data_IF_778642941768
#
_entry.id   IF_778642941768
#
_cell.length_a   1.000
_cell.length_b   1.000
_cell.length_c   1.000
_cell.angle_alpha   90.00
_cell.angle_beta   90.00
_cell.angle_gamma   90.00
#
_symmetry.space_group_name_H-M   'P 1'
#
loop_
_entity.id
_entity.type
_entity.pdbx_description
1 polymer ?
#
# COMPACT_ATOMS: atom_id res chain seq x y z
N UNK A 1 0.17 -9.48 -25.87
CA UNK A 1 0.71 -9.41 -24.97
C UNK A 1 -0.08 -8.99 -23.45
N UNK A 2 -0.71 -9.76 -22.89
CA UNK A 2 -1.12 -8.79 -21.65
C UNK A 2 -0.46 -9.02 -20.62
N UNK A 3 -0.33 -7.56 -19.89
CA UNK A 3 0.34 -7.39 -18.88
C UNK A 3 0.14 -7.75 -17.35
N UNK A 4 0.56 -7.44 -16.27
CA UNK A 4 -0.14 -8.15 -15.49
C UNK A 4 -0.67 -6.67 -14.98
N UNK A 5 -1.02 -6.12 -15.44
CA UNK A 5 -2.13 -4.86 -14.86
C UNK A 5 -3.07 -4.55 -15.56
N UNK A 6 -2.98 -5.75 -16.66
CA UNK A 6 -4.40 -5.83 -17.34
C UNK A 6 -4.84 -7.13 -16.47
N UNK A 7 -4.76 -8.11 -15.88
CA UNK A 7 -5.27 -8.71 -14.73
C UNK A 7 -5.97 -7.97 -14.27
N UNK A 8 -7.47 -9.07 -13.90
CA UNK A 8 -8.60 -8.64 -12.52
C UNK A 8 -7.73 -8.81 -11.46
N UNK A 9 -7.00 -9.58 -11.67
CA UNK A 9 -6.43 -10.33 -9.82
C UNK A 9 -5.14 -8.85 -9.83
N UNK A 10 -4.89 -8.12 -10.38
CA UNK A 10 -4.08 -6.95 -10.25
C UNK A 10 -5.06 -6.01 -9.14
N UNK A 11 -5.98 -5.68 -9.99
CA UNK A 11 -6.89 -4.26 -9.94
C UNK A 11 -7.47 -4.76 -7.98
N UNK A 12 -8.23 -5.76 -8.20
CA UNK A 12 -8.48 -6.64 -6.65
C UNK A 12 -7.40 -6.46 -5.80
N UNK A 13 -6.11 -6.76 -5.70
CA UNK A 13 -5.22 -6.90 -5.08
C UNK A 13 -4.60 -5.82 -4.24
N UNK A 14 -4.59 -4.70 -5.62
CA UNK A 14 -4.16 -3.22 -5.37
C UNK A 14 -5.14 -2.76 -4.24
N UNK A 15 -6.76 -2.93 -4.97
CA UNK A 15 -7.51 -2.38 -3.86
C UNK A 15 -7.95 -3.02 -2.35
N UNK A 16 -7.54 -4.50 -2.02
CA UNK A 16 -7.31 -4.60 -0.89
C UNK A 16 -6.61 -4.20 0.17
N UNK A 17 -5.49 -4.31 -0.56
CA UNK A 17 -3.84 -4.23 0.25
C UNK A 17 -4.39 -2.28 0.34
N UNK A 18 -4.22 -1.33 -0.59
CA UNK A 18 -4.93 -0.03 -0.81
C UNK A 18 -6.10 0.30 0.23
N UNK A 19 -7.00 -0.46 0.20
CA UNK A 19 -8.06 0.15 1.80
C UNK A 19 -8.00 -0.45 2.88
N UNK A 20 -7.23 -1.71 3.34
CA UNK A 20 -6.58 -1.74 4.57
C UNK A 20 -4.96 -0.91 5.34
N UNK A 21 -4.57 -0.28 4.10
CA UNK A 21 -3.56 0.75 4.78
C UNK A 21 -3.83 1.98 4.81
N UNK A 22 -5.60 2.25 4.07
CA UNK A 22 -6.05 3.75 4.28
C UNK A 22 -7.04 4.08 5.18
N UNK A 23 -7.91 3.03 5.53
CA UNK A 23 -9.30 2.44 6.19
C UNK A 23 -9.19 2.25 7.58
N UNK A 24 -9.46 2.90 8.82
CA UNK A 24 -10.22 2.18 10.09
C UNK A 24 -10.27 0.57 9.70
N UNK A 25 -9.69 -0.47 10.47
CA UNK A 25 -9.95 -1.94 10.44
C UNK A 25 -11.71 -1.79 10.59
N UNK A 26 -12.14 -0.98 11.56
CA UNK A 26 -13.52 -1.14 11.85
C UNK A 26 -14.52 -0.09 10.42
N UNK A 27 -13.74 0.25 9.78
CA UNK A 27 -14.83 1.11 8.22
C UNK A 27 -15.64 0.03 8.01
N UNK A 28 -16.50 0.45 7.11
CA UNK A 28 -17.58 -0.15 6.60
C UNK A 28 -16.65 -1.39 5.25
N UNK A 29 -15.37 -0.36 4.48
CA UNK A 29 -14.69 -0.53 3.61
C UNK A 29 -13.34 -1.96 3.98
N UNK A 30 -13.31 -1.93 5.44
CA UNK A 30 -12.42 -3.05 5.71
C UNK A 30 -12.55 -4.14 6.39
N UNK A 31 -13.47 -3.54 7.22
CA UNK A 31 -14.14 -4.47 7.89
C UNK A 31 -14.14 -6.61 7.50
N UNK A 32 -15.35 -6.22 6.43
CA UNK A 32 -15.43 -7.56 5.52
C UNK A 32 -14.14 -8.20 5.42
N UNK A 33 -12.54 -6.97 4.90
CA UNK A 33 -12.03 -7.71 4.17
C UNK A 33 -10.59 -8.33 5.38
N UNK A 34 -10.98 -7.09 6.86
CA UNK A 34 -10.19 -7.84 8.04
C UNK A 34 -10.87 -9.60 8.52
N UNK A 35 -12.46 -9.17 8.53
CA UNK A 35 -12.86 -10.62 8.56
C UNK A 35 -12.72 -11.76 7.98
N UNK A 36 -12.20 -11.96 6.32
CA UNK A 36 -11.67 -12.58 5.24
C UNK A 36 -10.44 -13.52 5.57
N UNK A 37 -9.73 -12.37 6.32
CA UNK A 37 -7.73 -12.39 6.18
C UNK A 37 -8.12 -13.74 7.21
N UNK A 38 -8.88 -13.10 8.48
CA UNK A 38 -8.63 -13.74 9.85
C UNK A 38 -9.58 -14.90 9.54
N UNK A 39 -10.21 -15.51 9.02
CA UNK A 39 -11.26 -16.67 8.86
C UNK A 39 -11.09 -17.33 7.47
N UNK A 40 -10.92 -16.89 6.44
CA UNK A 40 -11.60 -17.50 5.10
C UNK A 40 -9.70 -17.89 4.32
N UNK A 41 -10.12 -19.02 3.25
CA UNK A 41 -9.63 -19.51 2.59
C UNK A 41 -8.99 -18.04 1.24
N UNK A 42 -8.74 -17.17 1.82
CA UNK A 42 -8.00 -16.12 0.56
C UNK A 42 -7.33 -16.57 0.19
N UNK A 43 -5.84 -17.11 0.23
CA UNK A 43 -4.84 -17.62 -0.09
C UNK A 43 -4.62 -18.10 -1.67
N UNK A 44 -6.18 -19.11 -2.00
CA UNK A 44 -6.49 -19.42 -2.84
C UNK A 44 -6.34 -18.47 -4.33
N UNK A 45 -7.03 -17.23 -3.42
CA UNK A 45 -7.44 -16.18 -4.54
C UNK A 45 -6.34 -15.31 -4.99
N UNK A 46 -5.29 -15.01 -3.77
CA UNK A 46 -4.19 -14.19 -3.98
C UNK A 46 -3.08 -15.11 -4.90
N UNK A 47 -2.76 -13.58 -5.27
CA UNK A 47 -1.97 -14.02 -6.84
C UNK A 47 -0.01 -14.14 -6.39
N UNK A 48 0.03 -14.51 -5.79
CA UNK A 48 1.33 -15.24 -4.73
C UNK A 48 1.26 -16.93 -4.70
N UNK A 49 2.39 -17.21 -4.60
CA UNK A 49 2.71 -18.81 -4.33
C UNK A 49 2.11 -18.88 -2.96
N UNK A 50 1.18 -20.39 -2.65
CA UNK A 50 1.05 -20.62 -1.65
C UNK A 50 1.97 -21.05 -0.34
N UNK A 51 2.97 -21.21 -0.88
CA UNK A 51 4.28 -21.34 0.26
C UNK A 51 4.54 -20.56 1.02
N UNK A 52 4.90 -19.24 -0.11
CA UNK A 52 5.08 -17.83 0.44
C UNK A 52 4.07 -16.93 1.53
N UNK A 53 2.73 -17.29 0.83
CA UNK A 53 1.47 -17.02 1.60
C UNK A 53 1.13 -17.83 2.96
N UNK A 54 1.65 -19.28 3.08
CA UNK A 54 1.43 -19.86 4.37
C UNK A 54 1.88 -19.50 5.82
N UNK A 55 2.74 -18.86 5.78
CA UNK A 55 3.10 -17.99 7.08
C UNK A 55 2.87 -16.66 7.11
N UNK A 56 2.62 -15.73 6.07
CA UNK A 56 1.70 -14.55 6.34
C UNK A 56 0.42 -14.86 6.86
N UNK A 57 -0.34 -15.89 6.50
CA UNK A 57 -1.81 -16.46 7.07
C UNK A 57 -1.84 -16.61 8.01
N UNK A 58 -0.83 -17.62 8.60
CA UNK A 58 -0.65 -18.40 10.27
C UNK A 58 -0.65 -16.69 10.87
N UNK A 59 0.03 -15.89 10.26
CA UNK A 59 0.58 -14.66 11.02
C UNK A 59 -0.94 -13.59 11.59
N UNK A 60 -1.48 -13.59 10.72
CA UNK A 60 -2.76 -13.08 10.70
C UNK A 60 -3.59 -13.49 11.93
N UNK A 61 -3.60 -14.87 11.82
CA UNK A 61 -4.44 -15.49 12.73
C UNK A 61 -3.68 -15.61 14.58
N UNK A 62 -2.38 -14.93 14.26
CA UNK A 62 -1.85 -14.86 15.70
C UNK A 62 -2.98 -13.72 17.09
N UNK A 63 -2.72 -14.57 17.84
CA UNK A 63 -3.51 -13.69 19.32
C UNK A 63 -2.67 -12.37 19.48
N UNK A 64 -3.08 -11.40 19.68
CA UNK A 64 -2.57 -10.47 20.24
C UNK A 64 -3.46 -9.97 21.47
N UNK A 65 -2.94 -9.52 22.60
CA UNK A 65 -3.65 -8.27 23.49
C UNK A 65 -4.27 -7.14 23.10
N UNK A 66 -3.15 -6.50 22.31
CA UNK A 66 -3.56 -4.84 21.45
C UNK A 66 -4.69 -5.56 20.79
N UNK A 67 -6.01 -4.62 20.73
CA UNK A 67 -6.84 -4.71 19.93
C UNK A 67 -6.46 -4.40 18.59
N UNK A 68 -6.83 -4.80 17.63
CA UNK A 68 -6.94 -3.76 16.29
C UNK A 68 -6.95 -2.52 15.80
N UNK A 69 -8.02 -1.72 16.13
CA UNK A 69 -7.95 -0.44 16.39
C UNK A 69 -7.37 0.30 17.21
N UNK A 70 -6.60 0.20 18.38
CA UNK A 70 -5.64 -0.09 19.22
C UNK A 70 -4.20 0.44 18.21
N UNK A 71 -3.84 -0.88 17.40
CA UNK A 71 -2.48 -0.79 16.70
C UNK A 71 -3.06 0.12 15.29
N UNK A 72 -4.25 0.56 14.69
CA UNK A 72 -4.42 1.51 13.94
C UNK A 72 -4.16 2.36 14.45
N UNK A 73 -4.22 2.81 15.20
CA UNK A 73 -4.53 4.70 15.98
C UNK A 73 -2.97 4.80 16.32
N UNK A 74 -2.18 3.58 16.43
CA UNK A 74 -0.64 3.99 17.13
C UNK A 74 0.15 4.12 15.23
N UNK A 75 -0.39 3.39 14.89
CA UNK A 75 0.55 3.06 13.30
C UNK A 75 0.21 3.96 12.02
N UNK A 76 -1.50 4.90 12.49
CA UNK A 76 -1.32 5.92 11.14
C UNK A 76 -2.24 6.98 11.81
N UNK A 77 -2.83 7.17 13.33
CA UNK A 77 -2.70 8.78 13.30
C UNK A 77 -2.28 9.02 14.15
N UNK A 78 -1.69 8.66 15.30
CA UNK A 78 -1.17 9.28 16.44
C UNK A 78 -2.06 9.24 17.76
N UNK A 79 -1.74 9.96 18.74
CA UNK A 79 -0.76 10.85 18.98
C UNK A 79 0.27 11.42 18.71
N UNK A 80 0.89 10.26 19.02
CA UNK A 80 2.71 10.19 19.24
C UNK A 80 3.35 9.90 17.68
N UNK A 81 4.70 10.33 17.40
CA UNK A 81 5.34 9.99 16.01
C UNK A 81 5.24 8.73 15.72
N UNK A 82 4.30 8.58 14.25
CA UNK A 82 4.43 7.49 13.95
C UNK A 82 5.76 6.56 13.49
N UNK A 83 5.60 5.23 13.93
CA UNK A 83 6.69 4.19 13.39
C UNK A 83 7.33 4.54 12.01
N UNK A 84 6.28 4.26 11.10
CA UNK A 84 6.78 4.27 9.71
C UNK A 84 5.20 4.87 9.20
N UNK A 85 6.01 6.43 9.18
CA UNK A 85 4.97 7.18 8.43
C UNK A 85 4.33 6.90 6.90
N UNK A 86 3.12 6.58 6.34
CA UNK A 86 2.71 6.11 5.31
C UNK A 86 3.01 7.21 4.25
N UNK A 87 3.35 8.24 3.93
CA UNK A 87 3.31 9.32 3.07
C UNK A 87 4.76 9.03 2.33
N UNK A 88 4.89 9.53 0.98
CA UNK A 88 5.75 9.22 0.49
C UNK A 88 6.93 10.28 0.89
N UNK A 89 6.74 11.59 1.01
CA UNK A 89 6.99 12.82 1.03
C UNK A 89 8.05 12.58 2.05
N UNK A 90 7.90 11.73 3.34
CA UNK A 90 8.40 11.43 4.27
C UNK A 90 9.88 10.57 4.32
N UNK A 91 9.62 9.67 3.20
CA UNK A 91 10.80 8.72 2.93
C UNK A 91 11.51 9.62 1.55
N UNK A 92 11.14 10.36 0.79
CA UNK A 92 11.79 11.13 -0.53
C UNK A 92 12.29 12.62 -0.09
N UNK A 93 11.78 13.05 0.29
CA UNK A 93 12.22 14.62 0.61
C UNK A 93 12.82 14.38 2.11
N UNK A 94 13.90 15.75 1.82
CA UNK A 94 15.39 15.91 3.07
C UNK A 94 14.27 16.31 4.29
N UNK A 95 13.61 17.09 3.85
CA UNK A 95 12.86 17.40 5.25
C UNK A 95 11.95 16.67 6.23
N UNK A 96 11.88 15.26 5.13
CA UNK A 96 10.86 14.64 5.91
C UNK A 96 9.27 15.24 6.50
N UNK A 97 8.98 15.73 5.59
CA UNK A 97 7.66 16.44 6.03
C UNK A 97 6.47 16.21 4.72
N UNK A 98 5.31 15.96 5.50
CA UNK A 98 3.88 16.25 4.59
C UNK A 98 4.09 17.35 3.40
N UNK A 99 3.28 16.65 2.29
CA UNK A 99 3.32 18.00 1.23
C UNK A 99 4.58 18.60 0.98
N UNK A 100 5.49 17.42 0.90
CA UNK A 100 6.91 17.92 0.46
C UNK A 100 6.94 17.89 -1.27
N UNK A 101 8.09 18.07 -2.09
CA UNK A 101 8.36 18.08 -3.43
C UNK A 101 7.80 17.25 -3.96
N UNK A 102 7.83 15.63 -3.73
CA UNK A 102 7.24 14.37 -3.99
C UNK A 102 5.43 14.43 -4.03
N UNK A 103 5.46 14.88 -2.98
CA UNK A 103 4.08 15.13 -3.19
C UNK A 103 3.38 16.15 -3.94
N UNK A 104 3.97 17.43 -4.33
CA UNK A 104 4.05 18.03 -5.38
C UNK A 104 4.08 17.44 -6.83
N UNK A 105 5.19 16.84 -7.12
CA UNK A 105 5.51 16.26 -8.10
C UNK A 105 4.54 15.09 -8.51
N UNK A 106 3.76 14.25 -7.60
CA UNK A 106 2.47 13.42 -8.10
C UNK A 106 1.60 14.22 -8.41
N UNK A 107 1.46 15.17 -7.91
CA UNK A 107 -0.01 15.94 -7.99
C UNK A 107 0.35 16.96 -9.50
N UNK A 108 1.37 16.95 -9.94
CA UNK A 108 1.34 17.31 -10.97
C UNK A 108 1.43 16.64 -12.31
N UNK A 109 2.15 15.73 -11.96
CA UNK A 109 1.81 14.19 -12.75
C UNK A 109 0.79 13.73 -12.78
N UNK A 110 -0.51 14.14 -11.91
CA UNK A 110 -2.16 13.45 -11.74
C UNK A 110 -2.64 14.71 -12.93
N UNK A 111 -2.11 15.93 -12.79
CA UNK A 111 -3.21 17.05 -13.79
C UNK A 111 -2.65 16.93 -14.84
N UNK A 112 -0.84 16.49 -15.43
CA UNK A 112 -0.92 16.18 -16.70
C UNK A 112 -1.99 15.17 -17.11
N UNK A 113 -1.94 14.36 -16.39
CA UNK A 113 -2.69 12.97 -17.01
C UNK A 113 -4.16 13.04 -16.92
N UNK A 114 -4.78 14.30 -15.99
CA UNK A 114 -6.26 14.52 -16.50
C UNK A 114 -6.83 13.78 -15.34
N UNK A 115 -5.83 13.27 -14.14
CA UNK A 115 -6.42 12.41 -13.11
C UNK A 115 -6.88 13.28 -11.95
N UNK A 116 -8.21 12.79 -11.80
CA UNK A 116 -9.11 13.59 -10.63
C UNK A 116 -9.54 12.53 -9.74
N UNK A 117 -8.56 11.83 -8.54
CA UNK A 117 -8.98 11.09 -7.79
C UNK A 117 -8.71 11.79 -6.17
N UNK A 118 -9.77 11.79 -5.81
CA UNK A 118 -10.88 12.44 -4.37
C UNK A 118 -10.07 11.70 -3.62
N UNK A 119 -9.75 12.15 -2.70
CA UNK A 119 -9.84 10.79 -1.04
C UNK A 119 -11.02 11.59 -0.48
N UNK A 120 -11.67 10.62 0.55
CA UNK A 120 -12.66 11.50 1.56
C UNK A 120 -11.70 12.26 2.48
N UNK A 121 -10.92 12.20 2.50
CA UNK A 121 -9.99 13.01 3.80
C UNK A 121 -9.22 14.15 2.99
N UNK A 122 -8.66 14.85 3.96
CA UNK A 122 -7.33 15.83 3.41
C UNK A 122 -6.19 15.21 3.28
N UNK A 123 -6.33 14.51 3.08
CA UNK A 123 -4.99 13.58 3.11
C UNK A 123 -4.01 13.66 1.69
N UNK A 124 -2.56 13.86 2.37
CA UNK A 124 -1.86 13.81 1.13
C UNK A 124 -1.89 12.57 -0.36
N UNK A 125 -2.02 12.68 -1.24
CA UNK A 125 -2.20 12.07 -2.30
C UNK A 125 -0.79 10.95 -2.15
N UNK A 126 -0.02 11.09 -1.33
CA UNK A 126 1.40 9.91 -1.46
C UNK A 126 1.22 9.25 -0.61
N UNK A 127 -0.03 9.11 0.04
CA UNK A 127 -0.53 7.86 1.23
C UNK A 127 -0.10 6.65 0.46
N UNK A 128 1.10 5.65 1.20
CA UNK A 128 1.17 4.29 0.27
C UNK A 128 -0.58 3.43 0.23
N UNK A 129 -1.94 3.74 1.59
CA UNK A 129 -2.88 3.09 0.50
C UNK A 129 -3.69 4.13 -0.57
N UNK A 130 -3.61 5.28 -0.71
CA UNK A 130 -4.17 6.21 -1.62
C UNK A 130 -3.02 5.80 -2.80
N UNK A 131 -2.22 5.46 -3.02
CA UNK A 131 -1.65 5.06 -4.31
C UNK A 131 -1.89 3.63 -4.85
N UNK A 132 -1.73 2.69 -3.78
CA UNK A 132 -2.74 1.81 -3.86
C UNK A 132 -4.18 1.17 -4.56
N UNK A 133 -4.73 2.68 -3.80
CA UNK A 133 -6.61 2.75 -4.36
C UNK A 133 -6.24 3.14 -5.87
N UNK A 134 -5.34 4.18 -6.28
CA UNK A 134 -5.23 4.78 -7.65
C UNK A 134 -4.43 3.98 -8.36
N UNK A 135 -3.74 3.27 -8.06
CA UNK A 135 -3.55 2.19 -9.19
C UNK A 135 -4.68 1.23 -9.65
N UNK A 136 -5.15 0.65 -8.14
CA UNK A 136 -6.48 -0.17 -9.10
C UNK A 136 -7.73 0.21 -10.21
N UNK A 137 -7.94 1.80 -9.53
CA UNK A 137 -8.44 2.53 -10.16
C UNK A 137 -8.28 2.73 -11.40
N UNK A 138 -6.87 3.22 -11.88
CA UNK A 138 -6.06 3.53 -13.46
C UNK A 138 -6.08 1.57 -13.92
N UNK A 139 -6.17 0.80 -12.99
CA UNK A 139 -6.17 -0.66 -14.09
C UNK A 139 -7.67 -0.91 -14.32
N UNK A 140 -8.78 -0.26 -13.65
CA UNK A 140 -10.14 -0.80 -13.82
C UNK A 140 -10.86 0.23 -14.99
N UNK A 141 -9.69 1.43 -15.13
CA UNK A 141 -10.42 2.09 -16.29
C UNK A 141 -9.17 2.06 -17.59
N UNK A 142 -9.13 1.17 -17.57
CA UNK A 142 -7.56 0.54 -18.55
C UNK A 142 -6.41 1.49 -19.00
N UNK A 143 -6.49 2.59 -18.02
CA UNK A 143 -5.35 3.23 -17.71
C UNK A 143 -4.10 2.37 -17.30
N UNK A 144 -3.39 1.56 -17.98
CA UNK A 144 -2.43 0.37 -17.96
C UNK A 144 -1.09 1.37 -17.95
N UNK A 145 -0.73 2.50 -18.99
CA UNK A 145 0.35 3.28 -18.85
C UNK A 145 0.62 4.32 -17.83
N UNK A 146 -0.39 4.75 -17.18
CA UNK A 146 -0.42 5.65 -16.45
C UNK A 146 -0.56 5.04 -14.87
N UNK A 147 -0.85 3.31 -14.61
CA UNK A 147 -1.03 3.04 -14.08
C UNK A 147 1.03 2.36 -13.76
N UNK A 148 1.25 1.53 -14.40
CA UNK A 148 2.91 1.58 -14.59
C UNK A 148 3.44 2.55 -14.19
N UNK A 149 3.49 3.87 -14.85
CA UNK A 149 4.28 5.38 -14.16
C UNK A 149 4.17 5.79 -12.89
N UNK A 150 2.53 5.41 -12.37
CA UNK A 150 2.30 5.65 -11.26
C UNK A 150 3.14 4.80 -10.25
N UNK A 151 3.21 3.59 -10.11
CA UNK A 151 3.76 2.45 -9.29
C UNK A 151 5.64 2.43 -9.95
N UNK A 152 6.07 2.63 -10.76
CA UNK A 152 7.68 2.98 -10.64
C UNK A 152 7.90 4.05 -10.51
N UNK A 153 7.22 5.24 -10.57
CA UNK A 153 7.54 6.51 -10.52
C UNK A 153 7.36 7.06 -8.26
N UNK A 154 6.02 6.56 -8.38
CA UNK A 154 5.77 7.19 -6.99
C UNK A 154 5.61 6.69 -5.78
N UNK A 155 5.43 5.17 -6.50
CA UNK A 155 4.83 4.29 -5.30
C UNK A 155 6.54 3.93 -4.85
N UNK A 156 6.91 2.81 -6.33
CA UNK A 156 8.32 1.44 -6.11
C UNK A 156 10.09 2.43 -5.17
N UNK A 157 10.15 3.88 -5.75
CA UNK A 157 11.25 4.34 -4.99
C UNK A 157 11.28 4.30 -3.23
N UNK A 158 10.13 4.48 -2.72
CA UNK A 158 10.65 4.39 -1.25
C UNK A 158 9.44 2.91 -0.37
N UNK A 159 8.89 2.32 -1.60
CA UNK A 159 7.55 1.53 -1.07
C UNK A 159 8.51 0.42 0.45
N UNK A 160 9.54 -0.17 -0.26
CA UNK A 160 10.14 -1.14 -0.02
C UNK A 160 10.86 -0.90 1.58
N UNK A 161 11.36 0.43 1.94
CA UNK A 161 11.54 0.90 2.77
C UNK A 161 10.52 1.23 3.97
N UNK A 162 9.54 1.73 3.34
CA UNK A 162 8.51 2.00 4.24
C UNK A 162 8.07 0.84 4.53
N UNK A 163 7.86 -0.27 4.07
CA UNK A 163 7.50 -1.25 4.69
C UNK A 163 8.42 -2.40 5.25
N UNK A 164 9.77 -2.11 5.14
CA UNK A 164 11.01 -3.16 6.01
C UNK A 164 10.46 -2.25 7.45
N UNK A 165 10.22 -1.11 7.71
CA UNK A 165 10.29 0.07 8.79
C UNK A 165 8.94 -0.47 9.34
N UNK A 166 7.95 -0.62 8.21
CA UNK A 166 6.16 -0.86 8.81
C UNK A 166 6.48 -2.26 9.32
N UNK A 167 6.86 -3.26 9.39
CA UNK A 167 6.89 -4.46 9.98
C UNK A 167 7.60 -4.45 10.77
N UNK A 168 8.82 -4.17 11.34
CA UNK A 168 9.64 -4.14 11.85
C UNK A 168 9.23 -3.77 13.01
N UNK A 169 8.61 -2.72 13.23
CA UNK A 169 7.24 -2.07 14.18
C UNK A 169 5.81 -1.64 14.46
N UNK A 170 5.48 -3.06 13.46
CA UNK A 170 4.08 -3.31 13.38
C UNK A 170 3.44 -3.51 14.72
N UNK A 171 4.36 -3.97 15.05
CA UNK A 171 3.64 -4.99 17.19
C UNK A 171 2.64 -5.39 17.24
N UNK A 172 1.62 -5.41 16.25
CA UNK A 172 0.50 -6.21 16.22
C UNK A 172 0.28 -7.38 15.26
N UNK A 173 0.00 -8.54 15.41
CA UNK A 173 0.48 -9.88 14.07
C UNK A 173 -0.39 -9.08 13.03
N UNK A 174 -1.69 -9.12 13.03
CA UNK A 174 -2.07 -8.56 12.25
C UNK A 174 -1.43 -7.29 10.91
N UNK A 175 -0.80 -6.29 11.43
CA UNK A 175 -0.46 -5.49 10.62
C UNK A 175 0.71 -5.59 10.26
N UNK A 176 1.54 -6.61 11.08
CA UNK A 176 2.84 -7.17 11.02
C UNK A 176 2.96 -8.13 9.43
N UNK A 177 1.57 -8.75 9.81
CA UNK A 177 1.19 -9.72 8.11
C UNK A 177 0.67 -8.85 6.90
N UNK A 178 0.12 -7.92 7.27
CA UNK A 178 -0.15 -6.73 6.18
C UNK A 178 0.82 -6.41 5.72
N UNK A 179 1.70 -5.93 6.44
CA UNK A 179 3.23 -5.15 5.73
C UNK A 179 3.52 -6.48 5.11
N UNK A 180 4.14 -7.66 5.63
CA UNK A 180 4.45 -8.76 5.06
C UNK A 180 3.97 -8.95 3.54
N UNK A 181 2.70 -9.06 3.80
CA UNK A 181 1.66 -9.75 2.57
C UNK A 181 1.79 -8.43 1.25
N UNK A 182 1.44 -7.38 1.33
CA UNK A 182 2.16 -5.97 0.69
C UNK A 182 3.65 -6.38 0.50
N UNK A 183 4.36 -6.39 0.73
CA UNK A 183 5.94 -6.23 0.54
C UNK A 183 5.80 -7.82 -0.67
N UNK A 184 5.86 -9.05 -0.27
CA UNK A 184 5.92 -9.89 -1.34
C UNK A 184 4.59 -9.87 -2.39
N UNK A 185 3.70 -8.85 -2.52
CA UNK A 185 2.73 -8.74 -3.57
C UNK A 185 3.35 -7.34 -4.61
N UNK A 186 3.99 -6.13 -3.99
CA UNK A 186 4.54 -5.03 -4.53
C UNK A 186 6.14 -5.78 -5.44
N UNK A 187 6.95 -6.97 -4.78
CA UNK A 187 8.25 -7.17 -5.22
C UNK A 187 7.69 -7.98 -6.38
N UNK A 188 6.91 -8.90 -6.45
CA UNK A 188 6.40 -9.48 -7.48
C UNK A 188 5.71 -8.58 -9.18
N UNK A 189 5.10 -7.20 -8.09
CA UNK A 189 4.76 -6.31 -9.82
C UNK A 189 5.77 -5.51 -10.07
N UNK A 190 6.74 -5.49 -8.78
CA UNK A 190 7.91 -4.57 -9.33
C UNK A 190 8.71 -5.67 -10.21
N UNK A 191 8.53 -7.05 -9.98
CA UNK A 191 9.56 -7.64 -11.03
C UNK A 191 9.09 -8.18 -12.85
N UNK A 192 7.70 -7.45 -12.70
CA UNK A 192 6.97 -7.79 -14.02
C UNK A 192 7.11 -6.00 -14.37
N UNK A 193 7.05 -5.38 -14.02
CA UNK A 193 7.23 -3.94 -14.87
C UNK A 193 7.77 -3.27 -16.07
N UNK A 194 7.74 -3.12 -17.08
CA UNK A 194 8.24 -3.05 -18.26
C UNK A 194 9.54 -1.09 -18.27
N UNK A 195 9.00 -0.66 -17.82
CA UNK A 195 9.36 0.75 -17.27
C UNK A 195 10.43 0.65 -16.24
N UNK A 196 11.71 1.46 -16.37
CA UNK A 196 12.32 1.46 -14.93
C UNK A 196 12.06 2.37 -14.16
N UNK A 197 12.03 1.58 -12.67
CA UNK A 197 11.21 2.45 -11.01
C UNK A 197 12.84 3.13 -11.15
N UNK A 198 12.14 4.56 -10.86
CA UNK A 198 12.96 5.64 -10.34
C UNK A 198 13.67 5.55 -9.57
N UNK A 199 15.11 5.25 -9.66
CA UNK A 199 15.96 5.57 -8.46
C UNK A 199 16.22 7.22 -7.62
N UNK A 200 15.77 7.12 -6.25
CA UNK A 200 15.59 7.67 -5.31
C UNK A 200 16.49 8.12 -4.34
N UNK A 201 16.76 9.20 -4.00
CA UNK A 201 17.57 9.22 -2.85
C UNK A 201 16.35 8.97 -1.09
N UNK A 202 16.91 8.09 -0.59
CA UNK A 202 15.73 8.14 0.76
C UNK A 202 16.52 9.06 2.38
N UNK A 203 15.54 9.69 2.61
CA UNK A 203 16.16 10.62 3.63
C UNK A 203 15.75 9.94 5.20
N UNK A 204 14.99 8.40 5.30
CA UNK A 204 14.63 7.92 6.42
C UNK A 204 14.65 6.64 6.80
#
# INVERSE_FOLDING_TARGET
MTTFLQRDDFAVTARVLGALFYYSPESHETAPLVQALLNDDWQAQWPLDAEALAPVAAMFKTHSEELLPQAWQRLFIGPYALPSPPWGSVWLDRESVLFGDSTLALRQWMRENGIQFEMQQNEPEDHFGSLLLLAAWLAENDRHHECEQLLAWHLFPWSSRFLDVFIDHAGHPFYQALGQLARLTLAQWQAQLIIPVAVKPLFR
#
